data_IF_527711491865
#
_entry.id   IF_527711491865
#
_cell.length_a   1.000
_cell.length_b   1.000
_cell.length_c   1.000
_cell.angle_alpha   90.00
_cell.angle_beta   90.00
_cell.angle_gamma   90.00
#
_symmetry.space_group_name_H-M   'P 1'
#
loop_
_entity.id
_entity.type
_entity.pdbx_description
1 polymer ?
#
# COMPACT_ATOMS: atom_id res chain seq x y z
N UNK A 1 -2.55 6.83 -4.67
CA UNK A 1 -1.56 6.67 -5.41
C UNK A 1 -0.74 5.34 -5.76
N UNK A 2 -0.26 4.88 -5.16
CA UNK A 2 0.36 3.30 -5.16
C UNK A 2 -0.60 2.36 -5.29
N UNK A 3 -1.43 2.29 -4.08
CA UNK A 3 -2.69 1.14 -4.33
C UNK A 3 -3.54 1.43 -5.63
N UNK A 4 -3.77 2.44 -6.27
CA UNK A 4 -4.59 2.40 -7.37
C UNK A 4 -3.68 2.06 -8.78
N UNK A 5 -2.17 2.43 -8.48
CA UNK A 5 -1.22 2.05 -10.28
C UNK A 5 -1.08 0.62 -9.18
N UNK A 6 -1.24 -0.25 -8.51
CA UNK A 6 -0.79 -1.24 -8.64
C UNK A 6 -2.42 -2.68 -9.03
N UNK A 7 -3.00 -1.67 -8.43
CA UNK A 7 -4.62 -2.09 -9.09
C UNK A 7 -4.89 -1.85 -10.80
N UNK A 8 -5.31 -0.89 -10.76
CA UNK A 8 -5.04 -0.07 -12.10
C UNK A 8 -4.25 -0.66 -13.58
N UNK A 9 -2.81 -0.47 -13.17
CA UNK A 9 -1.92 -0.23 -13.81
C UNK A 9 -0.97 -1.57 -13.87
N UNK A 10 -1.12 -2.42 -12.82
CA UNK A 10 -0.10 -3.71 -12.25
C UNK A 10 1.06 -3.17 -12.12
N UNK A 11 1.27 -1.63 -11.62
CA UNK A 11 2.77 -1.16 -11.56
C UNK A 11 2.93 -1.83 -10.08
N UNK A 12 4.11 -1.97 -9.53
CA UNK A 12 4.71 -2.80 -8.68
C UNK A 12 5.02 -0.94 -7.77
N UNK A 13 4.55 -0.41 -6.47
CA UNK A 13 5.18 0.54 -5.48
C UNK A 13 6.32 1.06 -6.25
N UNK A 14 7.15 -0.04 -6.17
CA UNK A 14 8.70 0.96 -6.31
C UNK A 14 8.70 1.12 -8.20
N UNK A 15 7.62 0.67 -8.95
CA UNK A 15 7.71 1.17 -10.35
C UNK A 15 7.04 2.35 -10.49
N UNK A 16 5.60 2.43 -9.29
CA UNK A 16 5.07 3.65 -9.66
C UNK A 16 5.97 4.48 -9.29
N UNK A 17 6.68 4.83 -7.82
CA UNK A 17 7.47 5.82 -7.45
C UNK A 17 8.47 6.41 -8.29
N UNK A 18 9.70 5.06 -9.19
CA UNK A 18 10.05 5.84 -10.18
C UNK A 18 9.35 6.69 -10.95
N UNK A 19 8.53 5.83 -11.97
CA UNK A 19 7.43 6.82 -12.61
C UNK A 19 7.29 8.54 -12.28
N UNK A 20 6.60 8.18 -11.04
CA UNK A 20 5.99 9.54 -10.29
C UNK A 20 7.62 10.64 -10.14
N UNK A 21 8.53 10.19 -10.11
CA UNK A 21 10.15 10.87 -9.26
C UNK A 21 9.83 11.28 -10.73
N UNK A 22 10.10 10.72 -12.02
CA UNK A 22 10.39 11.51 -13.18
C UNK A 22 9.54 12.40 -13.85
N UNK A 23 7.92 11.87 -13.56
CA UNK A 23 6.86 13.39 -14.25
C UNK A 23 6.95 14.77 -13.27
N UNK A 24 7.85 14.16 -11.70
CA UNK A 24 8.06 15.56 -10.92
C UNK A 24 9.06 16.27 -11.36
N UNK A 25 10.09 15.48 -11.72
CA UNK A 25 11.52 16.37 -12.01
C UNK A 25 12.01 17.07 -13.52
N UNK A 26 10.58 15.96 -14.24
CA UNK A 26 10.60 16.87 -15.30
C UNK A 26 10.77 15.91 -16.68
N UNK A 27 9.89 16.31 -18.06
CA UNK A 27 10.14 15.50 -18.79
C UNK A 27 10.14 16.31 -20.41
N UNK A 28 10.55 15.83 -21.33
CA UNK A 28 11.01 16.77 -22.19
C UNK A 28 9.26 16.64 -23.19
N UNK A 29 9.00 18.78 -23.24
CA UNK A 29 7.43 18.63 -23.75
C UNK A 29 7.17 19.58 -24.75
N UNK A 30 7.73 18.78 -26.18
CA UNK A 30 8.03 19.50 -27.68
C UNK A 30 8.94 20.94 -27.02
N UNK A 31 8.04 22.64 -27.30
CA UNK A 31 8.95 23.85 -27.33
C UNK A 31 8.53 24.39 -25.96
N UNK A 32 8.19 23.55 -24.73
CA UNK A 32 8.18 23.89 -23.54
C UNK A 32 9.54 23.55 -22.44
N UNK A 33 10.34 22.57 -23.41
CA UNK A 33 11.25 22.00 -22.65
C UNK A 33 10.99 20.62 -21.65
N UNK A 34 11.66 20.98 -20.59
CA UNK A 34 11.53 20.04 -19.57
C UNK A 34 10.71 20.70 -18.56
N UNK A 35 9.31 19.81 -18.48
CA UNK A 35 8.19 20.61 -17.08
C UNK A 35 8.17 19.46 -16.50
N UNK A 36 7.90 19.55 -14.99
CA UNK A 36 7.12 18.72 -14.25
C UNK A 36 5.88 18.51 -14.18
N UNK A 37 5.29 17.55 -14.55
CA UNK A 37 4.15 17.32 -14.61
C UNK A 37 3.54 17.50 -13.74
N UNK A 38 3.76 16.54 -12.35
CA UNK A 38 3.18 16.72 -11.11
C UNK A 38 3.55 17.62 -10.11
N UNK A 39 3.16 17.33 -9.32
CA UNK A 39 3.43 17.66 -7.68
C UNK A 39 4.27 16.63 -6.70
N UNK A 40 4.70 16.91 -6.07
CA UNK A 40 5.74 16.08 -4.98
C UNK A 40 4.87 14.98 -4.86
N UNK A 41 5.49 13.41 -4.86
CA UNK A 41 5.11 12.42 -4.55
C UNK A 41 5.23 11.73 -3.53
N UNK A 42 6.22 12.20 -2.76
CA UNK A 42 6.32 11.89 -1.22
C UNK A 42 5.49 13.14 -0.48
N UNK A 43 4.23 12.47 -0.15
CA UNK A 43 3.14 13.39 0.74
C UNK A 43 1.87 12.72 1.21
N UNK A 44 1.86 12.35 1.76
CA UNK A 44 0.28 12.05 2.84
C UNK A 44 -1.02 12.85 2.99
N UNK A 45 -0.55 14.64 2.27
CA UNK A 45 -1.95 15.55 2.26
C UNK A 45 -2.54 15.17 0.99
N UNK A 46 -3.64 14.77 1.33
CA UNK A 46 -4.51 15.28 0.47
C UNK A 46 -5.21 16.39 -0.29
N UNK A 47 -5.06 17.92 0.45
CA UNK A 47 -5.03 18.95 0.38
C UNK A 47 -4.87 19.54 -0.85
N UNK A 48 -5.61 20.37 -1.49
CA UNK A 48 -4.98 21.16 -3.14
C UNK A 48 -5.10 22.36 -2.82
N UNK A 49 -4.13 22.83 -3.08
CA UNK A 49 -4.10 24.53 -3.37
C UNK A 49 -5.43 25.38 -4.09
N UNK A 50 -5.81 26.54 -3.77
CA UNK A 50 -7.47 26.84 -4.11
C UNK A 50 -6.89 27.84 -6.16
N UNK A 51 -5.63 27.92 -6.30
CA UNK A 51 -5.18 28.01 -7.80
C UNK A 51 -5.70 26.40 -8.17
N UNK A 52 -4.92 25.52 -8.00
CA UNK A 52 -5.39 23.98 -8.50
C UNK A 52 -7.05 23.57 -8.63
N UNK A 53 -7.74 24.14 -7.51
CA UNK A 53 -8.91 24.15 -7.70
C UNK A 53 -9.91 24.65 -8.71
N UNK A 54 -9.13 26.00 -8.49
CA UNK A 54 -10.09 27.05 -9.59
C UNK A 54 -9.76 26.67 -11.58
N UNK A 55 -8.29 25.88 -11.41
CA UNK A 55 -8.19 25.34 -12.52
C UNK A 55 -8.94 24.75 -13.09
N UNK A 56 -9.15 23.35 -11.85
CA UNK A 56 -10.05 22.18 -12.35
C UNK A 56 -11.57 22.49 -12.59
N UNK A 57 -12.13 23.75 -11.76
CA UNK A 57 -13.34 23.56 -12.06
C UNK A 57 -13.74 24.55 -13.29
N UNK A 58 -12.61 25.55 -13.74
CA UNK A 58 -12.29 25.95 -15.15
C UNK A 58 -12.89 24.65 -16.38
N UNK A 59 -11.44 24.13 -16.18
CA UNK A 59 -11.56 22.78 -16.96
C UNK A 59 -12.80 22.21 -16.80
N UNK A 60 -13.62 21.50 -15.58
CA UNK A 60 -14.76 21.07 -15.78
C UNK A 60 -15.90 21.79 -16.28
N UNK A 61 -16.28 22.67 -16.42
CA UNK A 61 -17.01 23.72 -16.68
C UNK A 61 -16.84 23.69 -18.21
N UNK A 62 -15.54 23.92 -18.39
CA UNK A 62 -15.45 24.25 -20.11
C UNK A 62 -15.46 22.76 -20.66
N UNK A 63 -15.61 21.22 -20.18
CA UNK A 63 -15.01 20.24 -21.11
C UNK A 63 -16.19 19.30 -20.42
N UNK A 64 -17.70 19.64 -19.86
CA UNK A 64 -18.41 18.69 -18.88
C UNK A 64 -19.76 19.40 -19.07
N UNK A 65 -20.87 19.07 -19.00
CA UNK A 65 -21.87 19.35 -19.09
C UNK A 65 -22.14 19.86 -17.71
N UNK A 66 -22.96 21.16 -17.23
CA UNK A 66 -22.88 22.04 -16.30
C UNK A 66 -23.43 20.96 -14.67
N UNK A 67 -23.85 20.06 -15.02
CA UNK A 67 -24.07 19.12 -14.00
C UNK A 67 -22.88 18.40 -13.05
N UNK A 68 -22.29 18.32 -14.30
CA UNK A 68 -20.80 17.65 -13.28
C UNK A 68 -19.70 18.79 -12.49
N UNK A 69 -20.21 19.49 -12.34
CA UNK A 69 -19.52 20.96 -11.65
C UNK A 69 -20.38 21.25 -10.81
N UNK A 70 -19.87 21.06 -9.13
CA UNK A 70 -20.44 21.33 -8.09
C UNK A 70 -20.40 22.94 -7.57
N UNK A 71 -21.85 23.27 -7.28
CA UNK A 71 -22.00 25.11 -7.13
C UNK A 71 -20.86 25.34 -5.87
N UNK A 72 -20.04 24.52 -5.29
CA UNK A 72 -18.99 24.80 -4.08
C UNK A 72 -17.80 23.79 -4.54
N UNK A 73 -16.76 24.22 -4.19
CA UNK A 73 -15.84 23.73 -4.36
C UNK A 73 -15.03 22.02 -3.45
N UNK A 74 -14.96 21.37 -3.83
CA UNK A 74 -15.03 20.25 -3.26
C UNK A 74 -13.87 20.42 -2.15
N UNK A 75 -13.54 20.41 -1.28
CA UNK A 75 -12.45 20.69 -0.30
C UNK A 75 -12.02 19.36 0.28
N UNK A 76 -11.02 18.76 -0.01
CA UNK A 76 -10.30 17.43 1.28
C UNK A 76 -9.66 18.35 2.18
N UNK A 77 -9.77 17.61 3.45
CA UNK A 77 -8.89 17.96 4.21
C UNK A 77 -7.92 16.45 4.80
N UNK A 78 -7.02 16.50 4.72
CA UNK A 78 -6.15 15.34 5.62
C UNK A 78 -6.52 14.77 6.75
N UNK A 79 -6.41 13.77 7.52
CA UNK A 79 -6.64 13.24 8.54
C UNK A 79 -5.28 13.58 9.88
N UNK A 80 -6.05 13.93 11.04
CA UNK A 80 -5.15 14.33 12.06
C UNK A 80 -3.83 15.46 11.88
N UNK A 81 -4.18 16.42 12.55
CA UNK A 81 -4.06 17.19 13.85
C UNK A 81 -2.15 17.51 13.28
N UNK A 82 -1.25 17.41 12.51
CA UNK A 82 -0.02 18.29 12.83
C UNK A 82 -0.29 19.79 12.37
N UNK A 83 0.02 20.65 13.10
CA UNK A 83 -0.24 21.99 12.60
C UNK A 83 0.88 22.21 11.98
N UNK A 84 2.01 21.78 11.26
CA UNK A 84 2.74 21.74 10.60
C UNK A 84 2.87 21.23 8.73
N UNK A 85 1.57 20.37 8.79
CA UNK A 85 1.61 19.62 7.53
C UNK A 85 0.87 20.40 6.30
N UNK A 86 0.45 21.65 6.43
CA UNK A 86 -0.41 22.64 5.91
C UNK A 86 0.67 23.08 4.31
N UNK A 87 1.78 22.66 4.34
CA UNK A 87 2.92 23.22 3.43
C UNK A 87 2.52 22.15 2.43
N UNK A 88 2.23 20.99 2.75
CA UNK A 88 2.42 19.50 1.67
C UNK A 88 1.03 19.40 0.68
N UNK A 89 0.99 19.54 -0.97
CA UNK A 89 -0.17 18.94 -1.14
C UNK A 89 -0.14 17.93 -1.69
N UNK A 90 -1.17 17.83 -2.12
CA UNK A 90 -1.70 16.09 -2.82
C UNK A 90 -0.96 15.90 -4.00
N UNK A 91 -0.68 14.77 -4.41
CA UNK A 91 -0.43 14.57 -5.56
C UNK A 91 -1.14 14.98 -7.17
N UNK A 92 -1.02 16.10 -7.61
CA UNK A 92 -1.77 16.40 -8.85
C UNK A 92 -1.07 16.53 -9.83
N UNK A 93 -1.73 16.92 -11.10
CA UNK A 93 -1.35 17.78 -12.24
C UNK A 93 -0.75 18.95 -11.55
N UNK A 94 0.77 19.91 -12.14
CA UNK A 94 0.92 20.89 -12.06
C UNK A 94 -0.40 21.52 -12.75
N UNK A 95 -0.51 21.64 -13.99
CA UNK A 95 -1.49 22.23 -14.76
C UNK A 95 -2.60 21.27 -15.21
N UNK A 96 -3.44 21.71 -15.10
CA UNK A 96 -4.70 20.75 -15.74
C UNK A 96 -4.57 20.60 -17.23
N UNK A 97 -4.18 21.50 -18.10
CA UNK A 97 -4.36 21.70 -19.15
C UNK A 97 -3.63 20.95 -19.87
N UNK A 98 -2.48 20.57 -19.68
CA UNK A 98 -1.46 19.59 -20.34
C UNK A 98 -2.51 18.24 -20.16
N UNK A 99 -3.17 17.99 -20.74
CA UNK A 99 -4.36 16.75 -20.67
C UNK A 99 -3.55 15.27 -20.93
N UNK A 100 -3.70 14.47 -20.83
CA UNK A 100 -3.09 13.02 -21.02
C UNK A 100 -3.13 12.90 -22.44
N UNK A 101 -3.89 13.42 -23.66
CA UNK A 101 -4.02 13.22 -25.05
C UNK A 101 -3.04 14.14 -25.83
N UNK A 102 -2.59 15.14 -25.34
CA UNK A 102 -1.28 16.13 -25.02
C UNK A 102 -0.39 15.53 -25.21
N UNK A 103 -0.16 14.81 -24.31
CA UNK A 103 1.05 14.28 -23.46
C UNK A 103 1.76 13.27 -23.63
N UNK A 104 0.30 12.63 -25.05
CA UNK A 104 0.84 11.29 -25.06
C UNK A 104 2.09 10.49 -26.11
N UNK A 105 2.52 11.56 -26.79
CA UNK A 105 3.35 11.76 -27.97
C UNK A 105 4.83 12.14 -27.21
N UNK A 106 4.85 12.44 -26.19
CA UNK A 106 6.00 12.65 -25.26
C UNK A 106 6.74 11.67 -24.02
N UNK A 107 5.59 11.32 -23.75
CA UNK A 107 5.75 10.11 -22.51
C UNK A 107 5.91 8.71 -22.90
N UNK A 108 6.78 8.19 -22.20
CA UNK A 108 7.28 6.80 -22.49
C UNK A 108 5.26 6.53 -21.83
N UNK A 109 5.56 4.81 -22.09
CA UNK A 109 4.22 4.05 -21.69
C UNK A 109 4.08 4.24 -20.58
N UNK A 110 4.72 4.10 -19.41
CA UNK A 110 4.60 4.01 -18.24
C UNK A 110 4.41 5.44 -17.05
N UNK A 111 5.40 6.41 -17.77
CA UNK A 111 4.88 7.70 -17.11
C UNK A 111 3.43 8.05 -17.89
N UNK A 112 2.96 8.02 -19.23
CA UNK A 112 1.57 8.11 -19.34
C UNK A 112 0.65 7.86 -18.41
N UNK A 113 0.63 6.39 -18.72
CA UNK A 113 -0.34 5.35 -17.82
C UNK A 113 -0.66 6.18 -16.63
N UNK A 114 0.73 6.83 -15.85
CA UNK A 114 0.31 6.94 -14.36
C UNK A 114 0.20 8.15 -14.17
N UNK A 115 0.55 9.00 -15.31
CA UNK A 115 0.41 10.77 -15.29
C UNK A 115 -1.27 10.47 -15.59
N UNK A 116 -1.84 10.27 -16.66
CA UNK A 116 -3.24 9.82 -16.98
C UNK A 116 -4.06 9.49 -15.55
N UNK A 117 -3.75 8.60 -15.11
CA UNK A 117 -4.29 7.76 -13.45
C UNK A 117 -4.25 9.18 -12.54
N UNK A 118 -2.96 9.83 -12.15
CA UNK A 118 -3.10 11.01 -11.58
C UNK A 118 -4.19 12.39 -11.96
N UNK A 119 -4.03 12.62 -13.57
CA UNK A 119 -5.04 13.61 -13.65
C UNK A 119 -6.58 13.24 -13.48
N UNK A 120 -6.71 12.03 -13.57
CA UNK A 120 -8.45 12.01 -13.79
C UNK A 120 -8.73 11.49 -12.17
N UNK A 121 -8.00 10.99 -11.37
CA UNK A 121 -8.04 11.14 -9.98
C UNK A 121 -8.24 12.69 -9.39
N UNK A 122 -7.26 13.65 -10.02
CA UNK A 122 -7.65 14.60 -9.70
C UNK A 122 -8.74 15.52 -9.73
N UNK A 123 -9.16 15.39 -11.37
CA UNK A 123 -10.37 16.06 -11.80
C UNK A 123 -11.37 15.70 -11.38
N UNK A 124 -11.64 14.39 -11.21
CA UNK A 124 -12.59 13.75 -10.42
C UNK A 124 -13.10 14.03 -9.12
N UNK A 125 -11.72 14.28 -8.39
CA UNK A 125 -12.20 14.91 -6.84
C UNK A 125 -12.56 16.24 -7.03
N UNK A 126 -13.12 16.85 -7.75
CA UNK A 126 -13.28 17.86 -8.15
C UNK A 126 -14.94 17.98 -8.74
N UNK A 127 -15.32 17.25 -9.37
CA UNK A 127 -16.39 16.96 -9.91
C UNK A 127 -18.21 16.33 -9.07
N UNK A 128 -19.01 16.49 -9.15
CA UNK A 128 -20.22 16.59 -8.92
C UNK A 128 -19.88 14.49 -8.49
N UNK A 129 -20.58 14.15 -7.22
CA UNK A 129 -20.50 12.90 -6.94
C UNK A 129 -21.69 12.30 -7.78
N UNK A 130 -21.41 10.50 -7.70
CA UNK A 130 -22.55 10.18 -8.75
C UNK A 130 -23.67 10.30 -7.81
N UNK A 131 -24.69 9.71 -8.17
CA UNK A 131 -26.31 9.18 -7.65
C UNK A 131 -26.65 8.22 -8.26
N UNK A 132 -27.36 7.27 -6.73
CA UNK A 132 -27.63 5.89 -7.13
C UNK A 132 -28.99 5.83 -6.42
N UNK A 133 -29.82 5.26 -7.22
CA UNK A 133 -31.22 4.44 -6.64
C UNK A 133 -30.64 3.01 -6.41
N UNK A 134 -30.62 3.06 -4.56
CA UNK A 134 -30.22 1.67 -4.25
C UNK A 134 -31.91 0.96 -3.78
N UNK A 135 -32.12 0.38 -4.43
CA UNK A 135 -33.38 -0.54 -4.06
C UNK A 135 -33.56 -1.83 -2.84
N UNK A 136 -34.00 -2.07 -1.67
CA UNK A 136 -33.56 -3.62 -1.17
C UNK A 136 -35.23 -3.88 -1.31
N UNK A 137 -35.61 -5.34 -1.48
CA UNK A 137 -36.81 -6.32 -1.34
C UNK A 137 -36.85 -7.42 -0.61
N UNK A 138 -38.02 -6.86 0.08
CA UNK A 138 -38.10 -8.23 1.16
C UNK A 138 -39.31 -9.01 0.21
N UNK A 139 -38.73 -10.17 0.68
CA UNK A 139 -39.83 -11.55 0.02
C UNK A 139 -40.68 -12.35 0.80
N UNK A 140 -41.33 -12.42 1.46
CA UNK A 140 -41.94 -13.15 2.10
C UNK A 140 -42.35 -14.97 1.63
N UNK A 141 -41.77 -16.12 2.13
CA UNK A 141 -42.08 -17.15 1.70
C UNK A 141 -42.61 -17.71 3.03
N UNK A 142 -43.62 -18.59 2.31
CA UNK A 142 -44.49 -19.42 3.89
C UNK A 142 -45.27 -18.84 4.73
N UNK A 143 -45.97 -17.50 4.48
CA UNK A 143 -46.48 -16.98 5.28
C UNK A 143 -45.64 -16.60 6.81
N UNK A 144 -44.23 -15.72 6.49
CA UNK A 144 -43.47 -15.22 7.39
C UNK A 144 -42.60 -16.04 7.88
N UNK A 145 -42.30 -17.42 7.28
CA UNK A 145 -41.46 -18.26 7.59
C UNK A 145 -39.78 -18.05 7.21
N UNK A 146 -40.16 -17.68 6.67
CA UNK A 146 -38.80 -16.84 5.61
C UNK A 146 -38.86 -15.85 5.18
N UNK A 147 -37.60 -15.38 5.24
CA UNK A 147 -37.61 -13.58 4.50
C UNK A 147 -36.22 -13.96 3.34
N UNK A 148 -36.77 -13.67 2.16
CA UNK A 148 -35.54 -13.49 1.26
C UNK A 148 -35.41 -11.79 0.91
N UNK A 149 -34.15 -11.66 0.78
CA UNK A 149 -33.63 -9.88 0.66
C UNK A 149 -33.39 -10.23 -0.70
N UNK A 150 -33.52 -8.92 -1.90
CA UNK A 150 -32.81 -8.92 -2.46
C UNK A 150 -32.15 -7.21 -2.66
N UNK A 151 -30.90 -7.11 -3.03
CA UNK A 151 -31.05 -5.59 -3.35
C UNK A 151 -29.75 -5.26 -4.68
N UNK A 152 -30.39 -4.22 -5.05
CA UNK A 152 -29.95 -3.68 -6.18
C UNK A 152 -29.59 -2.32 -6.07
N UNK A 153 -28.93 -2.05 -7.65
CA UNK A 153 -29.04 -0.86 -7.42
C UNK A 153 -28.96 0.15 -9.22
N UNK A 154 -29.68 1.44 -8.83
CA UNK A 154 -29.42 1.66 -10.64
C UNK A 154 -28.60 3.22 -10.39
N UNK A 155 -27.69 3.25 -11.54
CA UNK A 155 -27.13 4.65 -11.71
C UNK A 155 -27.96 5.82 -12.12
N UNK A 156 -28.47 6.84 -11.71
CA UNK A 156 -29.59 8.27 -11.57
C UNK A 156 -28.27 8.52 -12.67
N UNK A 157 -26.89 9.38 -11.76
CA UNK A 157 -26.02 9.95 -12.06
C UNK A 157 -24.44 9.50 -12.08
N UNK A 158 -23.95 9.30 -13.19
CA UNK A 158 -22.82 9.12 -12.87
C UNK A 158 -21.79 9.67 -12.32
N UNK A 159 -22.33 11.26 -12.10
CA UNK A 159 -20.93 12.12 -11.48
C UNK A 159 -19.66 12.10 -12.13
N UNK A 160 -18.50 12.29 -11.21
CA UNK A 160 -17.17 11.91 -11.11
C UNK A 160 -17.02 10.30 -11.91
N UNK A 161 -17.59 9.43 -11.77
CA UNK A 161 -17.50 7.90 -12.54
C UNK A 161 -17.31 8.11 -13.70
N UNK A 162 -17.85 9.34 -14.91
CA UNK A 162 -17.65 9.52 -15.85
C UNK A 162 -16.23 9.51 -16.64
N UNK A 163 -15.44 9.96 -15.46
CA UNK A 163 -13.74 10.30 -15.46
C UNK A 163 -13.25 9.14 -14.82
N UNK A 164 -13.72 9.03 -13.38
CA UNK A 164 -12.43 8.33 -12.76
C UNK A 164 -13.55 7.53 -12.34
N UNK A 165 -13.46 5.87 -11.89
CA UNK A 165 -13.66 4.72 -10.77
C UNK A 165 -12.40 3.94 -10.30
N UNK A 166 -12.60 3.97 -9.10
CA UNK A 166 -11.99 3.03 -8.24
C UNK A 166 -11.78 2.13 -8.45
N UNK A 167 -10.51 0.75 -8.73
CA UNK A 167 -10.13 -0.44 -8.98
C UNK A 167 -10.60 -1.09 -7.47
N UNK A 168 -11.79 -2.46 -7.53
CA UNK A 168 -12.09 -3.24 -6.81
C UNK A 168 -11.35 -4.70 -6.91
N UNK A 169 -10.64 -5.18 -5.87
CA UNK A 169 -10.05 -6.53 -5.81
C UNK A 169 -11.26 -7.59 -5.06
N UNK A 170 -11.00 -8.95 -5.71
CA UNK A 170 -12.05 -9.50 -5.67
C UNK A 170 -12.74 -9.97 -4.23
N UNK A 171 -11.84 -9.73 -2.81
CA UNK A 171 -11.97 -9.46 -1.82
C UNK A 171 -12.76 -8.20 -1.06
N UNK A 172 -12.55 -7.10 -1.81
CA UNK A 172 -13.39 -5.77 -1.37
C UNK A 172 -14.98 -5.90 -1.54
N UNK A 173 -15.18 -5.26 -0.73
CA UNK A 173 -17.00 -5.54 -0.60
C UNK A 173 -17.51 -4.95 -1.56
N UNK A 174 -18.70 -5.40 -2.20
CA UNK A 174 -19.75 -5.04 -3.15
C UNK A 174 -20.09 -3.55 -3.16
N UNK A 175 -20.02 -2.72 -3.81
CA UNK A 175 -19.95 -1.44 -3.42
C UNK A 175 -21.62 -1.05 -4.38
N UNK A 176 -21.94 0.22 -4.30
CA UNK A 176 -23.72 -0.18 -5.01
C UNK A 176 -23.54 0.38 -6.75
N UNK A 177 -21.97 0.20 -7.15
CA UNK A 177 -21.87 0.20 -8.78
C UNK A 177 -21.87 -0.69 -8.89
N UNK A 178 -21.34 -1.89 -8.09
CA UNK A 178 -21.77 -3.48 -8.65
C UNK A 178 -22.33 -3.85 -8.78
N UNK A 179 -23.77 -3.71 -8.35
CA UNK A 179 -25.34 -3.99 -7.91
C UNK A 179 -25.87 -3.91 -9.27
N UNK A 180 -26.67 -5.00 -9.43
CA UNK A 180 -27.58 -5.22 -10.70
C UNK A 180 -28.94 -4.42 -10.16
N UNK A 181 -29.43 -3.69 -11.62
CA UNK A 181 -30.71 -3.19 -10.77
C UNK A 181 -32.02 -4.22 -10.78
N UNK A 182 -32.74 -3.77 -9.94
CA UNK A 182 -34.20 -4.46 -9.27
C UNK A 182 -35.16 -3.79 -10.51
N UNK A 183 -36.35 -4.69 -10.87
CA UNK A 183 -37.37 -4.27 -11.92
C UNK A 183 -38.12 -3.33 -10.92
N UNK A 184 -38.78 -2.36 -11.25
CA UNK A 184 -39.99 -1.86 -10.44
C UNK A 184 -40.93 -2.58 -9.34
N UNK A 185 -41.25 -2.53 -9.03
CA UNK A 185 -42.25 -3.61 -7.55
C UNK A 185 -42.99 -3.01 -7.07
N UNK A 186 -43.99 -2.93 -6.43
CA UNK A 186 -45.04 -2.18 -5.28
C UNK A 186 -44.92 -2.98 -4.29
N UNK A 187 -45.40 -2.49 -3.08
CA UNK A 187 -45.46 -3.26 -1.70
C UNK A 187 -46.58 -4.07 -2.61
N UNK A 188 -46.80 -5.55 -1.83
CA UNK A 188 -48.14 -6.71 -2.69
C UNK A 188 -48.05 -7.30 -3.73
N UNK A 189 -46.88 -6.51 -4.44
CA UNK A 189 -46.78 -7.60 -6.03
C UNK A 189 -46.47 -8.60 -5.40
N UNK A 190 -46.77 -9.97 -6.90
CA UNK A 190 -46.53 -11.16 -6.07
C UNK A 190 -45.57 -11.82 -7.05
N UNK A 191 -44.64 -12.17 -6.69
CA UNK A 191 -43.57 -12.96 -6.81
C UNK A 191 -43.87 -14.60 -7.47
N UNK A 192 -43.46 -14.92 -8.77
CA UNK A 192 -44.01 -16.62 -9.19
C UNK A 192 -42.33 -17.13 -8.48
N UNK A 193 -41.98 -17.91 -7.62
CA UNK A 193 -40.86 -18.83 -7.40
C UNK A 193 -40.63 -19.48 -8.25
N UNK A 194 -39.79 -19.58 -9.25
CA UNK A 194 -39.27 -20.53 -9.99
C UNK A 194 -38.57 -21.16 -9.76
N UNK A 195 -37.58 -21.14 -8.59
CA UNK A 195 -36.37 -22.29 -8.66
C UNK A 195 -35.81 -21.62 -7.20
N UNK A 196 -35.92 -22.75 -6.11
CA UNK A 196 -35.12 -22.85 -5.20
C UNK A 196 -33.38 -23.39 -5.23
N UNK A 197 -32.55 -22.34 -5.11
CA UNK A 197 -31.17 -22.90 -5.47
C UNK A 197 -30.52 -23.46 -3.81
N UNK A 198 -30.38 -24.75 -3.31
CA UNK A 198 -29.60 -24.99 -2.28
C UNK A 198 -28.37 -24.40 -2.46
N UNK A 199 -27.64 -23.28 -1.91
CA UNK A 199 -26.05 -23.08 -1.48
C UNK A 199 -25.13 -23.57 -0.24
N UNK A 200 -24.21 -23.85 -0.10
CA UNK A 200 -23.72 -24.24 0.86
C UNK A 200 -22.53 -23.16 0.77
N UNK A 201 -21.92 -22.42 1.78
CA UNK A 201 -20.72 -21.41 1.47
C UNK A 201 -19.87 -22.38 3.28
N UNK A 202 -19.00 -22.06 2.98
CA UNK A 202 -17.81 -22.53 3.34
C UNK A 202 -17.10 -20.98 3.94
N UNK A 203 -16.57 -20.64 5.33
CA UNK A 203 -16.03 -19.71 5.49
C UNK A 203 -14.63 -20.06 4.77
N UNK A 204 -13.88 -19.05 4.35
CA UNK A 204 -12.47 -18.99 3.64
C UNK A 204 -11.81 -18.27 4.48
N UNK A 205 -10.18 -18.75 4.75
CA UNK A 205 -9.07 -17.91 5.61
C UNK A 205 -9.03 -16.49 4.78
N UNK A 206 -8.27 -15.55 5.38
CA UNK A 206 -8.29 -14.35 5.33
C UNK A 206 -7.69 -14.35 4.24
N UNK A 207 -7.58 -13.48 2.76
CA UNK A 207 -7.05 -13.10 1.36
C UNK A 207 -5.81 -13.09 1.58
N UNK A 208 -4.55 -12.97 1.30
CA UNK A 208 -3.47 -12.83 1.54
C UNK A 208 -3.24 -11.12 0.69
N UNK A 209 -2.13 -10.69 1.27
CA UNK A 209 -1.98 -9.61 0.57
C UNK A 209 -1.60 -9.03 -0.55
N UNK A 210 -2.24 -8.13 -1.80
CA UNK A 210 -1.55 -7.38 -2.62
C UNK A 210 -0.19 -6.63 -2.16
N UNK A 211 0.38 -6.07 -2.98
CA UNK A 211 0.58 -4.66 -3.14
C UNK A 211 0.02 -3.50 -2.60
N UNK A 212 -1.48 -3.71 -3.05
CA UNK A 212 -2.31 -2.32 -2.96
C UNK A 212 -2.62 -2.43 -1.14
N UNK A 213 -2.85 -4.03 -1.35
CA UNK A 213 -3.96 -4.22 0.56
C UNK A 213 -2.76 -3.91 1.26
N UNK A 214 -1.07 -4.45 1.08
CA UNK A 214 -0.10 -4.55 2.47
C UNK A 214 0.15 -2.68 2.55
N UNK A 215 0.37 -2.21 1.38
CA UNK A 215 0.26 -0.76 1.38
C UNK A 215 -0.83 0.30 2.69
N UNK A 216 -1.88 -0.33 1.91
CA UNK A 216 -3.27 0.61 3.04
C UNK A 216 -3.25 -0.35 4.35
N UNK A 217 -2.75 -1.59 4.36
CA UNK A 217 -2.70 -2.08 5.92
C UNK A 217 -1.46 -1.71 6.56
N UNK A 218 -0.62 -1.14 5.85
CA UNK A 218 0.69 -0.88 6.51
C UNK A 218 0.10 1.15 7.10
N UNK A 219 -0.67 1.70 6.12
CA UNK A 219 -0.97 2.70 6.19
C UNK A 219 -2.15 2.54 7.15
N UNK A 220 -2.80 2.13 7.69
CA UNK A 220 -4.39 1.74 8.57
C UNK A 220 -3.54 1.86 9.91
N UNK A 221 -2.30 0.62 9.83
CA UNK A 221 -1.66 0.25 11.10
C UNK A 221 -0.10 1.40 11.54
N UNK A 222 -0.28 2.54 10.83
CA UNK A 222 0.62 3.25 11.19
C UNK A 222 1.90 3.22 10.84
N UNK A 223 2.55 2.24 10.26
CA UNK A 223 3.55 1.61 10.30
C UNK A 223 4.04 2.17 8.64
N UNK A 224 5.04 2.67 8.40
CA UNK A 224 5.92 3.66 7.44
C UNK A 224 5.18 4.90 7.00
N UNK A 225 5.65 5.43 5.82
CA UNK A 225 5.37 6.62 5.24
C UNK A 225 5.60 6.80 4.28
N UNK A 226 4.86 7.55 3.45
CA UNK A 226 5.05 7.47 1.57
C UNK A 226 6.14 7.49 1.11
N UNK A 227 7.20 7.94 2.13
CA UNK A 227 8.98 7.65 1.51
C UNK A 227 9.20 6.39 1.78
N UNK A 228 8.48 5.39 2.63
CA UNK A 228 8.97 3.73 2.84
C UNK A 228 8.29 2.69 2.61
N UNK A 229 6.99 3.08 1.71
CA UNK A 229 6.12 2.03 1.61
C UNK A 229 6.90 1.10 0.56
N UNK A 230 7.42 1.41 -0.72
CA UNK A 230 7.68 1.32 -1.35
C UNK A 230 9.51 0.90 -1.64
N UNK A 231 10.02 1.35 -0.32
CA UNK A 231 10.83 1.06 -0.18
C UNK A 231 10.85 -0.66 1.51
N UNK A 232 9.75 -1.01 1.95
CA UNK A 232 9.42 -1.73 2.49
C UNK A 232 9.37 -3.09 1.64
N UNK A 233 8.10 -2.65 0.87
CA UNK A 233 7.86 -3.71 -0.48
C UNK A 233 9.03 -4.49 -1.28
N UNK A 234 10.00 -3.38 -1.53
CA UNK A 234 10.86 -3.84 -2.40
C UNK A 234 12.01 -4.89 -1.60
N UNK A 235 12.58 -4.20 -0.21
CA UNK A 235 13.33 -4.95 0.59
C UNK A 235 12.59 -6.47 1.03
N UNK A 236 11.60 -6.64 1.10
CA UNK A 236 10.79 -7.75 1.37
C UNK A 236 11.10 -8.77 0.37
N UNK A 237 10.71 -8.25 -0.90
CA UNK A 237 10.98 -8.92 -2.28
C UNK A 237 12.73 -9.25 -2.77
N UNK A 238 13.06 -8.41 -2.58
CA UNK A 238 14.54 -8.53 -2.74
C UNK A 238 15.76 -9.04 -1.83
N UNK A 239 15.18 -9.31 -0.77
CA UNK A 239 15.66 -9.86 0.38
C UNK A 239 15.28 -11.82 0.56
N UNK A 240 14.12 -12.28 -0.43
CA UNK A 240 13.63 -13.50 0.23
C UNK A 240 13.06 -13.56 1.30
N UNK A 241 12.80 -12.33 1.90
CA UNK A 241 11.34 -12.20 2.71
C UNK A 241 9.90 -12.97 2.88
N UNK A 242 9.97 -12.30 1.50
CA UNK A 242 8.30 -12.80 0.61
C UNK A 242 8.14 -12.68 -1.05
N UNK A 243 7.82 -13.98 -1.03
CA UNK A 243 7.67 -13.79 -3.03
C UNK A 243 6.26 -13.42 -3.21
N UNK A 244 5.97 -12.98 -4.51
CA UNK A 244 4.56 -12.79 -4.79
C UNK A 244 4.38 -13.69 -5.93
N UNK A 245 2.87 -14.60 -5.49
CA UNK A 245 2.14 -15.62 -6.47
C UNK A 245 1.40 -15.10 -6.59
N UNK A 246 0.85 -14.88 -8.37
CA UNK A 246 -0.84 -14.51 -8.27
C UNK A 246 -0.85 -13.18 -7.93
N UNK A 247 0.09 -12.29 -7.52
CA UNK A 247 -0.06 -10.82 -7.00
C UNK A 247 -0.26 -10.72 -5.72
N UNK A 248 0.01 -11.83 -4.92
CA UNK A 248 -0.27 -12.01 -4.01
C UNK A 248 0.98 -12.17 -3.27
N UNK A 249 1.20 -12.03 -1.78
CA UNK A 249 2.51 -12.21 -1.00
C UNK A 249 2.46 -13.18 -0.47
N UNK A 250 3.41 -14.07 -0.20
CA UNK A 250 3.59 -15.49 0.56
C UNK A 250 5.29 -15.21 1.06
N UNK A 251 5.10 -15.56 2.46
CA UNK A 251 6.41 -15.31 3.26
C UNK A 251 7.06 -17.01 2.66
N UNK A 252 8.48 -16.36 2.61
CA UNK A 252 9.31 -17.52 2.20
C UNK A 252 9.76 -18.40 3.78
N UNK A 253 10.51 -19.85 3.45
CA UNK A 253 10.77 -20.32 4.55
C UNK A 253 11.85 -19.53 5.67
N UNK A 254 12.48 -18.53 4.38
CA UNK A 254 13.72 -17.72 5.11
C UNK A 254 13.00 -16.53 5.83
N UNK A 255 11.86 -16.20 5.46
CA UNK A 255 11.50 -15.03 5.65
C UNK A 255 10.43 -15.21 7.35
N UNK A 256 9.94 -16.60 6.98
CA UNK A 256 9.07 -17.30 8.46
C UNK A 256 10.40 -17.25 9.55
N UNK A 257 11.40 -17.89 9.22
CA UNK A 257 12.89 -18.10 9.63
C UNK A 257 13.03 -16.91 10.69
N UNK A 258 13.25 -15.86 9.93
CA UNK A 258 13.98 -14.66 10.14
C UNK A 258 13.28 -13.94 11.08
N UNK A 259 11.49 -13.82 11.08
CA UNK A 259 10.54 -13.17 11.47
C UNK A 259 10.33 -14.15 12.91
N UNK A 260 10.53 -15.81 13.10
CA UNK A 260 10.34 -16.20 14.26
C UNK A 260 11.55 -15.92 15.26
N UNK A 261 13.08 -16.01 14.90
CA UNK A 261 14.04 -15.78 15.44
C UNK A 261 13.86 -14.32 16.31
N UNK A 262 13.62 -13.51 15.35
CA UNK A 262 13.49 -11.80 15.92
C UNK A 262 12.00 -11.78 16.95
N UNK A 263 11.18 -12.17 16.85
CA UNK A 263 10.03 -11.98 17.45
C UNK A 263 10.69 -12.58 18.88
N UNK A 264 10.88 -14.14 18.93
CA UNK A 264 11.44 -14.23 20.48
C UNK A 264 12.90 -13.96 20.85
N UNK A 265 12.86 -13.11 20.22
CA UNK A 265 14.76 -12.26 20.61
C UNK A 265 14.32 -11.09 21.55
N UNK A 266 13.36 -10.32 20.25
CA UNK A 266 13.05 -9.07 21.08
C UNK A 266 11.92 -8.58 20.14
N UNK A 267 10.96 -9.33 21.41
CA UNK A 267 9.09 -9.60 21.73
C UNK A 267 8.62 -8.68 21.37
N UNK A 268 8.94 -7.35 22.24
CA UNK A 268 8.49 -6.06 21.73
C UNK A 268 8.79 -4.83 20.70
N UNK A 269 10.50 -4.98 20.72
CA UNK A 269 10.42 -4.37 19.24
C UNK A 269 9.54 -4.82 18.09
N UNK A 270 9.37 -6.12 17.82
CA UNK A 270 8.68 -7.00 17.33
C UNK A 270 7.11 -6.92 17.18
N UNK A 271 6.88 -6.07 18.03
CA UNK A 271 4.71 -5.92 18.09
C UNK A 271 4.77 -4.23 16.80
N UNK A 272 3.50 -4.58 16.56
CA UNK A 272 3.13 -3.63 15.40
C UNK A 272 2.70 -2.26 16.24
N UNK A 273 2.11 -2.29 17.36
CA UNK A 273 2.17 -1.13 17.96
C UNK A 273 3.09 -0.23 18.55
N UNK A 274 4.26 -1.03 18.86
CA UNK A 274 5.38 -0.34 18.80
C UNK A 274 6.27 0.41 17.94
N UNK A 275 6.45 -0.07 16.54
CA UNK A 275 6.69 0.20 15.48
C UNK A 275 6.22 1.18 15.28
N UNK A 276 4.70 1.20 15.04
CA UNK A 276 3.67 2.31 14.89
C UNK A 276 3.77 3.61 16.02
N UNK A 277 3.81 3.25 17.02
CA UNK A 277 4.42 4.53 18.48
C UNK A 277 5.92 4.82 17.99
N UNK A 278 6.63 4.33 17.70
CA UNK A 278 8.38 4.90 17.12
C UNK A 278 8.13 5.88 15.76
N UNK A 279 7.27 5.50 14.58
CA UNK A 279 6.81 6.13 13.43
C UNK A 279 6.15 7.38 13.80
N UNK A 280 5.46 7.45 14.97
CA UNK A 280 4.81 9.03 15.32
C UNK A 280 5.56 9.31 16.18
N UNK A 281 6.73 8.97 17.04
CA UNK A 281 7.56 9.90 17.81
C UNK A 281 8.61 10.25 16.66
N UNK A 282 8.67 9.98 15.81
CA UNK A 282 9.40 10.66 14.84
C UNK A 282 9.05 11.69 13.97
N UNK A 283 7.87 11.31 13.73
CA UNK A 283 6.95 12.25 13.24
C UNK A 283 6.65 13.90 14.76
N UNK A 284 6.26 13.48 15.51
CA UNK A 284 6.83 14.88 16.77
C UNK A 284 7.96 14.67 16.74
N UNK A 285 9.19 14.45 16.78
CA UNK A 285 10.82 14.91 16.58
C UNK A 285 10.91 16.21 15.35
N UNK A 286 10.06 15.84 14.06
CA UNK A 286 10.23 16.62 13.15
C UNK A 286 9.24 17.84 13.17
N UNK A 287 8.25 18.04 14.00
CA UNK A 287 7.44 19.01 14.81
C UNK A 287 8.33 19.69 15.60
N UNK A 288 9.00 19.46 16.34
CA UNK A 288 9.66 20.36 17.13
C UNK A 288 9.01 19.73 19.06
N UNK A 289 8.19 18.82 19.03
CA UNK A 289 7.05 18.45 19.73
C UNK A 289 8.14 17.72 21.00
N UNK A 290 8.93 16.61 20.07
CA UNK A 290 9.81 15.94 20.94
C UNK A 290 11.18 15.79 20.42
N UNK A 291 11.91 15.75 21.94
CA UNK A 291 14.21 15.94 21.58
C UNK A 291 14.18 14.88 20.96
N UNK A 292 15.09 14.44 19.99
CA UNK A 292 15.31 13.17 19.07
C UNK A 292 16.23 12.83 20.05
N UNK A 293 17.79 13.00 20.63
CA UNK A 293 18.42 12.43 21.65
C UNK A 293 17.62 11.54 22.68
N UNK A 294 16.52 11.98 23.39
CA UNK A 294 15.97 11.13 24.14
C UNK A 294 15.08 10.25 23.73
N UNK A 295 14.23 10.40 22.31
CA UNK A 295 13.88 9.38 21.52
C UNK A 295 14.57 8.53 21.14
N UNK A 296 16.06 8.60 21.02
CA UNK A 296 17.00 7.84 20.70
C UNK A 296 17.40 7.20 21.76
N UNK A 297 17.98 7.63 23.33
CA UNK A 297 17.95 7.24 24.69
C UNK A 297 16.71 6.08 25.09
N UNK A 298 16.05 6.61 25.02
CA UNK A 298 14.38 5.34 25.05
C UNK A 298 14.51 4.38 24.36
N UNK A 299 14.73 4.40 22.90
CA UNK A 299 14.95 3.07 22.03
C UNK A 299 16.51 2.06 22.27
N UNK A 300 17.29 3.04 22.15
CA UNK A 300 18.77 2.33 22.38
C UNK A 300 19.43 1.68 23.62
N UNK A 301 19.07 2.50 24.87
CA UNK A 301 19.05 2.05 26.30
C UNK A 301 18.86 0.66 26.23
N UNK A 302 17.38 0.40 26.48
CA UNK A 302 16.49 -0.95 26.09
C UNK A 302 17.05 -1.83 25.42
N UNK A 303 17.28 -1.71 24.09
CA UNK A 303 17.39 -2.46 23.36
C UNK A 303 19.25 -2.93 22.80
N UNK A 304 20.01 -2.34 23.53
CA UNK A 304 21.55 -2.67 23.56
C UNK A 304 21.68 -3.48 24.64
N UNK A 305 20.87 -3.37 25.64
CA UNK A 305 20.68 -4.35 26.74
C UNK A 305 20.26 -5.57 26.37
N UNK A 306 18.99 -5.69 25.59
CA UNK A 306 18.57 -7.09 25.38
C UNK A 306 19.48 -8.04 24.13
N UNK A 307 20.19 -6.72 23.57
CA UNK A 307 20.93 -7.29 22.27
C UNK A 307 22.40 -8.21 22.90
N UNK A 308 22.89 -7.54 23.83
CA UNK A 308 23.99 -7.72 24.74
C UNK A 308 23.65 -9.44 25.38
N UNK A 309 22.06 -9.48 26.01
CA UNK A 309 21.95 -10.61 26.64
C UNK A 309 21.56 -11.72 25.59
N UNK A 310 21.38 -11.75 24.43
CA UNK A 310 21.26 -12.91 23.20
C UNK A 310 22.71 -13.38 22.99
N UNK A 311 22.73 -14.44 22.84
CA UNK A 311 23.84 -14.81 22.16
C UNK A 311 23.80 -15.54 20.63
N UNK A 312 24.26 -14.56 19.72
CA UNK A 312 24.06 -14.49 18.35
C UNK A 312 24.70 -15.98 17.99
N UNK A 313 25.43 -16.12 18.38
CA UNK A 313 25.94 -17.32 17.69
C UNK A 313 25.09 -18.77 18.25
N UNK A 314 24.83 -19.02 19.35
CA UNK A 314 23.41 -20.02 19.90
C UNK A 314 22.77 -19.69 18.60
N UNK A 315 21.90 -18.63 18.35
CA UNK A 315 20.81 -18.62 17.71
C UNK A 315 21.11 -18.88 16.09
N UNK A 316 22.48 -18.85 15.59
CA UNK A 316 22.67 -18.78 13.99
C UNK A 316 23.17 -20.76 14.05
N UNK A 317 23.75 -21.18 15.10
CA UNK A 317 23.30 -22.68 15.42
C UNK A 317 22.59 -23.75 15.78
N UNK A 318 21.50 -22.82 16.18
CA UNK A 318 20.02 -23.08 16.16
C UNK A 318 19.49 -23.40 14.83
N UNK A 319 19.62 -22.42 14.37
CA UNK A 319 18.56 -21.88 12.96
C UNK A 319 18.89 -22.53 11.64
N UNK A 320 20.15 -23.07 11.75
CA UNK A 320 21.25 -23.70 10.86
C UNK A 320 21.16 -24.76 11.15
N UNK A 321 20.73 -25.23 12.39
CA UNK A 321 21.13 -27.29 12.45
C UNK A 321 22.16 -27.43 12.56
N UNK A 322 23.58 -26.45 12.90
CA UNK A 322 24.63 -26.23 12.95
C UNK A 322 24.96 -26.69 14.39
N UNK A 323 24.33 -27.01 15.14
CA UNK A 323 24.33 -27.41 17.12
C UNK A 323 25.52 -28.55 17.08
N UNK A 324 25.19 -29.41 16.31
CA UNK A 324 26.13 -30.65 16.05
C UNK A 324 27.70 -30.66 15.27
N UNK A 325 28.05 -29.57 14.97
CA UNK A 325 29.17 -29.22 14.41
C UNK A 325 29.89 -28.69 14.51
N UNK A 326 29.95 -28.28 16.03
CA UNK A 326 31.01 -28.63 17.54
C UNK A 326 31.47 -29.78 18.03
N UNK A 327 30.70 -30.86 17.69
CA UNK A 327 31.52 -32.44 17.78
C UNK A 327 32.37 -32.95 16.06
N UNK A 328 32.22 -32.26 15.29
CA UNK A 328 33.17 -32.63 14.06
C UNK A 328 34.28 -31.90 14.41
N UNK A 329 35.05 -32.55 13.66
CA UNK A 329 36.32 -32.26 13.18
C UNK A 329 36.89 -32.82 11.78
N UNK A 330 37.85 -31.53 11.23
CA UNK A 330 38.04 -31.75 9.68
C UNK A 330 38.74 -33.20 9.74
N UNK A 331 38.09 -34.04 8.39
CA UNK A 331 38.80 -35.08 8.23
C UNK A 331 39.94 -35.32 7.72
N UNK A 332 40.24 -34.11 6.99
CA UNK A 332 41.87 -33.79 6.67
C UNK A 332 42.97 -33.85 7.76
N UNK A 333 42.72 -32.90 8.61
CA UNK A 333 43.38 -32.36 9.83
C UNK A 333 43.16 -32.00 11.54
N UNK A 334 41.70 -32.66 11.83
CA UNK A 334 41.39 -32.75 13.25
C UNK A 334 40.86 -31.71 14.14
N UNK A 335 40.96 -30.26 13.23
CA UNK A 335 40.79 -29.57 13.77
C UNK A 335 39.35 -29.18 13.66
N UNK A 336 38.92 -28.60 14.79
CA UNK A 336 37.51 -27.84 15.26
C UNK A 336 37.05 -27.24 13.75
N UNK A 337 35.62 -27.25 13.19
CA UNK A 337 35.04 -26.67 12.43
C UNK A 337 34.28 -25.35 12.45
N UNK A 338 34.72 -24.37 12.25
CA UNK A 338 33.58 -23.14 12.27
C UNK A 338 32.55 -22.79 11.14
N UNK A 339 31.32 -22.07 11.83
CA UNK A 339 30.20 -21.70 10.81
C UNK A 339 30.89 -20.47 9.98
N UNK A 340 31.39 -20.16 8.66
CA UNK A 340 30.88 -19.04 7.74
C UNK A 340 29.99 -18.49 7.61
N UNK A 341 29.67 -17.23 8.01
CA UNK A 341 28.44 -16.37 7.07
C UNK A 341 29.14 -16.22 5.46
N UNK A 342 28.28 -16.13 4.85
CA UNK A 342 27.62 -15.81 3.58
C UNK A 342 27.04 -15.27 3.18
N UNK A 343 27.34 -14.46 1.86
CA UNK A 343 25.78 -13.40 1.69
C UNK A 343 24.30 -13.91 1.12
N UNK A 344 24.30 -15.42 1.35
CA UNK A 344 23.14 -15.99 1.31
C UNK A 344 22.98 -17.57 2.37
N UNK A 345 24.07 -17.32 3.44
CA UNK A 345 23.95 -17.95 4.58
C UNK A 345 24.68 -18.58 5.35
N UNK A 346 25.09 -19.28 6.15
CA UNK A 346 26.32 -20.24 6.46
C UNK A 346 26.75 -21.26 5.72
N UNK A 347 27.44 -20.72 4.97
CA UNK A 347 28.63 -21.41 3.69
C UNK A 347 29.32 -22.78 4.49
N UNK A 348 29.26 -24.28 3.82
CA UNK A 348 29.89 -25.28 4.03
C UNK A 348 31.38 -24.39 5.35
N UNK A 349 31.17 -25.20 6.36
CA UNK A 349 32.23 -25.51 7.40
C UNK A 349 33.70 -24.84 6.77
N UNK A 350 34.39 -24.27 7.51
CA UNK A 350 36.10 -24.07 6.50
C UNK A 350 36.78 -24.16 7.99
N UNK A 351 37.83 -24.63 7.98
CA UNK A 351 38.86 -25.02 9.30
C UNK A 351 38.86 -23.55 10.01
N UNK A 352 39.01 -23.87 11.12
CA UNK A 352 39.28 -22.44 12.08
C UNK A 352 40.84 -22.26 11.89
N UNK A 353 40.91 -21.21 11.01
CA UNK A 353 42.34 -20.32 10.98
C UNK A 353 42.62 -19.84 12.28
N UNK A 354 43.31 -20.21 13.61
CA UNK A 354 43.51 -19.29 14.69
C UNK A 354 44.69 -18.39 13.72
N UNK A 355 44.63 -16.60 13.54
CA UNK A 355 45.41 -16.04 13.20
C UNK A 355 46.50 -16.10 14.52
N UNK A 356 47.70 -16.68 13.94
CA UNK A 356 48.87 -17.08 14.30
C UNK A 356 49.11 -15.62 13.78
N UNK A 357 49.71 -14.40 14.50
CA UNK A 357 49.95 -13.43 14.26
C UNK A 357 51.46 -13.74 14.73
N UNK A 358 52.20 -13.84 13.14
CA UNK A 358 53.71 -13.81 13.13
C UNK A 358 53.79 -12.47 12.69
N UNK A 359 54.76 -11.53 13.58
CA UNK A 359 55.08 -10.38 13.29
C UNK A 359 56.76 -10.22 12.42
N UNK A 360 56.23 -10.12 11.42
CA UNK A 360 57.41 -9.40 10.09
C UNK A 360 56.80 -8.71 8.97
#
# INVERSE_FOLDING_TARGET
MQQEAAKQLGFSAGRTMRAAQKLYEGVEVGDQGSVGLITYMRTDSVRVSDAAIKQAREYINAQFDKRYLPDEPNVHKGGRGSKVQDAHEAIRPTEVGLTPDDLKKYLERDLFKLYQLIWRRFLASQMTPAVYEATKVDFDLANGRFLFRATGSRVLFDGYHALYSEAHEAEDAKTLDSLAPIPKLAEGDRATLKQVVPSQHFTEPPPRYSEASLVKELERLGIGRPSTYAAIISTLRTRWYATAKDRRFQPTPQGETVWKVLKRSFPEVFEVGFTANMENELDKVEEGDLDWQAVLGDFWLPFNRALEAIDINKIIHEVHDLSGLNTERCPKCGSPLEVKSCRFGPCPPTRSVKSAAHPW
#
